data_IF_577505483004
#
_entry.id   IF_577505483004
#
_cell.length_a   1.000
_cell.length_b   1.000
_cell.length_c   1.000
_cell.angle_alpha   90.00
_cell.angle_beta   90.00
_cell.angle_gamma   90.00
#
_symmetry.space_group_name_H-M   'P 1'
#
loop_
_entity.id
_entity.type
_entity.pdbx_description
1 polymer ?
#
# COMPACT_ATOMS: atom_id res chain seq x y z
N UNK A 1 -32.56 21.94 -35.88
CA UNK A 1 -31.89 23.01 -34.36
C UNK A 1 -32.29 23.18 -33.12
N UNK A 2 -33.02 23.01 -32.74
CA UNK A 2 -33.61 22.12 -31.33
C UNK A 2 -33.53 21.07 -30.70
N UNK A 3 -33.12 20.16 -31.61
CA UNK A 3 -32.49 18.25 -31.42
C UNK A 3 -30.74 18.63 -30.52
N UNK A 4 -30.51 19.80 -31.68
CA UNK A 4 -28.84 19.42 -31.28
C UNK A 4 -28.50 20.24 -29.79
N UNK A 5 -29.87 21.15 -29.72
CA UNK A 5 -29.40 21.72 -28.04
C UNK A 5 -29.92 21.50 -27.01
N UNK A 6 -30.68 20.18 -27.53
CA UNK A 6 -31.01 19.46 -26.34
C UNK A 6 -29.48 18.22 -25.89
N UNK A 7 -28.98 17.59 -27.09
CA UNK A 7 -27.72 16.86 -27.08
C UNK A 7 -26.43 17.40 -26.16
N UNK A 8 -26.43 18.56 -26.84
CA UNK A 8 -25.22 19.20 -26.23
C UNK A 8 -25.45 19.45 -24.99
N UNK A 9 -26.57 19.89 -24.11
CA UNK A 9 -27.06 20.16 -22.71
C UNK A 9 -27.04 18.56 -22.38
N UNK A 10 -27.60 17.23 -22.46
CA UNK A 10 -27.63 16.30 -22.31
C UNK A 10 -26.04 15.87 -22.08
N UNK A 11 -25.11 15.97 -22.60
CA UNK A 11 -23.97 15.71 -23.04
C UNK A 11 -23.28 16.29 -22.14
N UNK A 12 -23.33 17.95 -21.67
CA UNK A 12 -22.54 18.74 -20.86
C UNK A 12 -22.80 18.23 -19.31
N UNK A 13 -24.24 18.35 -18.76
CA UNK A 13 -24.73 17.36 -17.64
C UNK A 13 -23.99 16.14 -17.45
N UNK A 14 -23.96 15.20 -18.51
CA UNK A 14 -23.38 14.14 -18.53
C UNK A 14 -21.56 14.07 -17.31
N UNK A 15 -21.38 14.77 -18.16
CA UNK A 15 -19.71 15.30 -18.51
C UNK A 15 -19.81 16.00 -16.77
N UNK A 16 -20.29 17.03 -16.54
CA UNK A 16 -20.40 17.81 -15.16
C UNK A 16 -20.62 17.16 -13.64
N UNK A 17 -21.71 16.16 -13.96
CA UNK A 17 -21.95 14.89 -13.50
C UNK A 17 -21.23 13.70 -12.88
N UNK A 18 -20.53 13.67 -13.91
CA UNK A 18 -19.22 12.55 -14.16
C UNK A 18 -18.43 13.24 -13.36
N UNK A 19 -17.63 14.36 -13.51
CA UNK A 19 -16.44 14.97 -12.90
C UNK A 19 -17.04 15.32 -11.63
N UNK A 20 -18.02 15.77 -11.29
CA UNK A 20 -18.30 16.00 -9.11
C UNK A 20 -18.71 14.60 -9.30
N UNK A 21 -19.27 13.41 -9.36
CA UNK A 21 -19.13 11.59 -8.86
C UNK A 21 -17.38 11.54 -8.47
N UNK A 22 -16.92 11.83 -9.66
CA UNK A 22 -15.48 11.52 -9.76
C UNK A 22 -14.81 11.86 -8.85
N UNK A 23 -14.40 13.57 -8.15
CA UNK A 23 -13.69 14.44 -7.20
C UNK A 23 -14.70 13.65 -6.35
N UNK A 24 -16.10 13.62 -5.56
CA UNK A 24 -16.57 13.09 -4.44
C UNK A 24 -16.21 11.63 -4.16
N UNK A 25 -15.84 10.95 -5.10
CA UNK A 25 -15.25 9.73 -4.97
C UNK A 25 -13.85 9.64 -4.12
N UNK A 26 -13.22 10.84 -5.18
CA UNK A 26 -11.33 10.85 -5.08
C UNK A 26 -11.37 11.31 -3.57
N UNK A 27 -12.21 12.86 -3.29
CA UNK A 27 -11.51 13.32 -2.03
C UNK A 27 -12.41 12.40 -0.45
N UNK A 28 -13.57 11.68 -0.71
CA UNK A 28 -13.96 11.53 0.46
C UNK A 28 -14.35 10.01 0.48
N UNK A 29 -13.90 8.88 -0.20
CA UNK A 29 -13.67 7.85 -0.55
C UNK A 29 -13.20 7.51 -1.42
N UNK A 30 -11.73 8.02 -1.47
CA UNK A 30 -10.76 7.27 -2.12
C UNK A 30 -10.22 5.67 -2.27
N UNK A 31 -9.77 5.46 -3.37
CA UNK A 31 -9.86 3.62 -3.03
C UNK A 31 -8.58 3.56 -2.36
N UNK A 32 -8.59 1.96 -2.50
CA UNK A 32 -7.79 2.01 -1.61
C UNK A 32 -6.99 0.01 -1.88
N UNK A 33 -5.86 -0.66 -1.46
CA UNK A 33 -5.59 -1.95 -1.77
C UNK A 33 -5.87 -2.82 -1.13
N UNK A 34 -6.08 -3.94 -1.85
CA UNK A 34 -6.99 -5.26 -1.02
C UNK A 34 -5.85 -5.37 0.37
N UNK A 35 -6.68 -5.26 1.34
CA UNK A 35 -5.85 -5.73 2.66
C UNK A 35 -6.30 -5.45 3.72
N UNK A 36 -6.18 -5.77 4.80
CA UNK A 36 -6.31 -4.95 5.89
C UNK A 36 -5.23 -4.13 6.44
N UNK A 37 -5.30 -2.88 7.10
CA UNK A 37 -4.07 -2.16 7.00
C UNK A 37 -4.15 -1.73 8.76
N UNK A 38 -3.81 -2.64 9.71
CA UNK A 38 -3.92 -2.35 10.79
C UNK A 38 -2.91 -1.28 11.67
N UNK A 39 -3.26 -1.02 12.41
CA UNK A 39 -2.73 0.20 13.38
C UNK A 39 -1.71 0.00 14.36
N UNK A 40 -0.30 0.30 14.34
CA UNK A 40 0.46 -0.78 14.98
C UNK A 40 1.60 0.70 15.71
N UNK A 41 1.55 0.95 17.23
CA UNK A 41 2.38 1.86 17.33
C UNK A 41 4.31 2.44 17.34
N UNK A 42 4.39 1.46 16.75
CA UNK A 42 5.61 1.39 15.95
C UNK A 42 5.37 0.67 14.67
N UNK A 43 6.44 1.19 14.03
CA UNK A 43 6.90 1.12 12.56
C UNK A 43 8.47 1.32 12.82
N UNK A 44 9.00 -0.38 12.51
CA UNK A 44 10.41 -0.74 12.08
C UNK A 44 10.56 -0.75 10.82
N UNK A 45 11.18 0.17 9.77
CA UNK A 45 12.12 -0.66 8.62
C UNK A 45 12.80 -1.07 8.46
N UNK A 46 13.28 -2.34 7.65
CA UNK A 46 14.12 -3.12 7.59
C UNK A 46 14.86 -2.62 6.30
N UNK A 47 15.35 -2.27 6.19
CA UNK A 47 15.94 -1.88 4.56
C UNK A 47 17.52 -2.60 3.91
N UNK A 48 16.95 -3.39 3.23
CA UNK A 48 17.88 -4.58 2.97
C UNK A 48 18.80 -3.62 1.65
N UNK A 49 19.89 -3.17 1.66
CA UNK A 49 20.13 -2.72 0.06
C UNK A 49 21.38 -4.07 -0.36
N UNK A 50 21.16 -4.46 -1.39
CA UNK A 50 21.46 -5.81 -2.31
C UNK A 50 22.19 -5.33 -3.49
N UNK A 51 23.33 -5.48 -3.61
CA UNK A 51 24.40 -5.42 -4.67
C UNK A 51 25.01 -6.91 -5.31
N UNK A 52 25.55 -6.66 -6.73
CA UNK A 52 26.07 -7.70 -7.63
C UNK A 52 27.88 -7.70 -6.51
N UNK A 53 28.43 -6.47 -5.92
CA UNK A 53 29.86 -7.57 -5.49
C UNK A 53 29.75 -6.46 -4.11
N UNK A 54 30.43 -6.77 -3.67
CA UNK A 54 30.53 -6.60 -2.16
C UNK A 54 31.05 -4.65 -2.08
N UNK A 55 30.09 -4.14 -1.08
CA UNK A 55 30.70 -2.34 -1.18
C UNK A 55 30.87 -2.59 0.18
N UNK A 56 32.05 -1.83 0.74
CA UNK A 56 32.63 -1.86 1.80
C UNK A 56 32.04 -1.06 3.33
N UNK A 57 30.89 0.39 2.63
CA UNK A 57 30.82 0.94 3.05
C UNK A 57 29.10 1.64 2.10
N UNK A 58 28.20 1.94 3.23
CA UNK A 58 26.93 2.32 2.59
C UNK A 58 27.06 3.97 1.97
N UNK A 59 27.83 4.73 2.77
CA UNK A 59 28.24 6.02 1.95
C UNK A 59 29.29 5.90 0.39
N UNK A 60 29.39 4.85 0.15
CA UNK A 60 29.75 4.64 -1.64
C UNK A 60 28.72 3.76 -2.17
N UNK A 61 27.02 3.67 -1.42
CA UNK A 61 25.98 3.23 -2.42
C UNK A 61 25.73 4.19 -3.06
N UNK A 62 25.19 4.49 -4.40
CA UNK A 62 24.35 5.05 -5.32
C UNK A 62 23.00 5.69 -4.68
N UNK A 63 23.17 5.96 -3.23
CA UNK A 63 21.51 6.14 -2.44
C UNK A 63 21.08 7.05 -1.72
N UNK A 64 20.31 8.03 -1.79
CA UNK A 64 20.31 9.04 -0.71
C UNK A 64 19.46 8.68 0.61
N UNK A 65 20.21 7.91 1.58
CA UNK A 65 19.55 7.52 2.57
C UNK A 65 18.73 7.99 3.57
N UNK A 66 19.40 9.12 3.69
CA UNK A 66 18.77 10.80 4.37
C UNK A 66 16.89 10.91 3.98
N UNK A 67 17.68 11.21 2.45
CA UNK A 67 15.86 11.16 1.60
C UNK A 67 14.72 10.22 1.66
N UNK A 68 15.38 8.81 1.50
CA UNK A 68 14.45 7.91 2.09
C UNK A 68 13.89 7.82 3.14
N UNK A 69 14.78 8.35 4.61
CA UNK A 69 14.31 8.06 5.92
C UNK A 69 13.16 9.20 6.14
N UNK A 70 13.62 10.36 5.40
CA UNK A 70 12.24 11.19 5.30
C UNK A 70 10.99 10.90 4.77
N UNK A 71 11.20 10.58 3.40
CA UNK A 71 9.95 10.08 3.02
C UNK A 71 9.58 8.91 3.35
N UNK A 72 9.86 8.19 4.04
CA UNK A 72 9.35 6.65 4.91
C UNK A 72 8.83 7.13 6.19
N UNK A 73 9.33 8.36 6.84
CA UNK A 73 8.84 8.84 7.69
C UNK A 73 7.67 10.39 7.51
N UNK A 74 7.76 10.32 6.73
CA UNK A 74 6.36 11.31 6.26
C UNK A 74 4.98 10.56 5.74
N UNK A 75 5.04 8.71 5.50
CA UNK A 75 4.19 7.77 5.74
C UNK A 75 3.28 7.92 7.06
N UNK A 76 4.03 8.29 8.24
CA UNK A 76 3.30 7.93 9.54
C UNK A 76 2.71 8.85 9.99
N UNK A 77 1.83 8.65 10.75
CA UNK A 77 0.64 9.16 11.66
C UNK A 77 1.39 9.56 12.91
N UNK A 78 1.00 10.66 13.17
CA UNK A 78 1.66 11.52 14.30
C UNK A 78 1.60 10.88 15.89
N UNK A 79 0.89 9.80 16.10
CA UNK A 79 1.18 8.88 16.87
C UNK A 79 1.55 7.68 17.17
N UNK A 80 2.92 7.28 15.77
CA UNK A 80 3.36 6.38 15.69
C UNK A 80 5.10 6.87 15.64
N UNK A 81 5.94 5.88 16.21
CA UNK A 81 7.27 5.61 16.68
C UNK A 81 7.63 4.91 15.03
N UNK A 82 8.70 5.89 14.88
CA UNK A 82 9.62 4.98 14.02
C UNK A 82 11.10 4.97 14.23
N UNK A 83 11.44 3.19 13.51
CA UNK A 83 12.80 2.64 13.75
C UNK A 83 13.36 2.54 12.48
N UNK A 84 14.63 2.85 12.24
CA UNK A 84 14.68 2.56 10.65
C UNK A 84 16.05 1.42 10.84
N UNK A 85 16.39 0.59 10.52
CA UNK A 85 17.53 -0.86 10.21
C UNK A 85 17.99 -1.16 8.68
N UNK A 86 19.24 -0.93 8.69
CA UNK A 86 20.16 -1.05 7.15
C UNK A 86 20.59 -2.35 7.42
N UNK A 87 20.80 -3.00 6.43
CA UNK A 87 21.53 -4.22 6.28
C UNK A 87 21.91 -4.37 4.86
N UNK A 88 23.18 -4.23 4.42
CA UNK A 88 24.14 -4.00 3.38
C UNK A 88 24.19 -5.83 2.87
N UNK A 89 23.81 -6.23 1.55
CA UNK A 89 23.79 -7.75 1.06
C UNK A 89 24.24 -7.46 0.17
N UNK A 90 25.33 -8.78 -0.42
CA UNK A 90 26.06 -9.07 -1.41
C UNK A 90 25.83 -10.07 -2.34
N UNK A 91 25.52 -9.92 -3.64
CA UNK A 91 24.50 -11.53 -4.18
C UNK A 91 26.03 -12.15 -4.45
N UNK A 92 27.51 -11.94 -4.11
CA UNK A 92 28.62 -12.40 -4.43
C UNK A 92 28.98 -13.33 -3.38
N UNK A 93 28.17 -13.00 -1.95
CA UNK A 93 28.45 -12.94 -0.31
C UNK A 93 27.59 -14.61 0.25
N UNK A 94 26.31 -14.03 -0.64
CA UNK A 94 25.25 -15.05 -0.48
C UNK A 94 24.46 -15.79 -1.17
N UNK A 95 25.41 -17.24 -1.93
CA UNK A 95 25.15 -18.04 -2.77
C UNK A 95 23.64 -18.31 -3.24
N UNK A 96 22.71 -18.39 -1.89
CA UNK A 96 21.20 -18.52 -1.10
C UNK A 96 20.59 -17.51 -2.29
N UNK A 97 20.89 -15.95 -1.98
CA UNK A 97 20.12 -14.90 -2.16
C UNK A 97 20.84 -14.62 -3.61
N UNK A 98 21.54 -15.31 -3.93
CA UNK A 98 22.46 -15.11 -5.30
C UNK A 98 21.26 -15.74 -6.42
N UNK A 99 20.84 -17.12 -5.96
CA UNK A 99 19.98 -18.05 -6.76
C UNK A 99 18.55 -17.70 -6.50
N UNK A 100 18.04 -17.11 -5.62
CA UNK A 100 16.73 -16.39 -5.69
C UNK A 100 16.69 -15.59 -6.60
N UNK A 101 17.27 -14.64 -6.17
CA UNK A 101 17.76 -13.49 -7.40
C UNK A 101 17.51 -14.03 -8.68
N UNK A 102 18.32 -14.77 -9.24
CA UNK A 102 18.62 -15.60 -10.69
C UNK A 102 18.03 -16.70 -11.02
N UNK A 103 17.16 -16.83 -10.31
CA UNK A 103 15.71 -17.65 -10.27
C UNK A 103 14.98 -16.53 -11.16
N UNK A 104 14.52 -15.61 -10.11
CA UNK A 104 13.61 -14.73 -9.89
C UNK A 104 13.76 -14.02 -11.73
N UNK A 105 15.01 -13.64 -12.08
CA UNK A 105 15.07 -12.80 -13.40
C UNK A 105 14.34 -13.44 -14.08
N UNK A 106 13.41 -12.47 -15.19
CA UNK A 106 13.05 -13.03 -16.55
C UNK A 106 13.69 -11.99 -17.58
N UNK A 107 13.34 -12.15 -18.38
CA UNK A 107 13.33 -11.37 -19.74
C UNK A 107 12.24 -11.30 -20.45
N UNK A 108 11.31 -10.45 -21.42
CA UNK A 108 9.97 -10.15 -21.79
C UNK A 108 10.39 -9.05 -23.14
N UNK A 109 9.83 -9.13 -24.28
CA UNK A 109 9.68 -8.29 -25.20
C UNK A 109 7.86 -7.53 -24.85
N UNK A 110 8.30 -6.61 -24.34
CA UNK A 110 7.09 -5.28 -24.69
C UNK A 110 6.94 -4.72 -25.45
N UNK A 111 5.84 -4.51 -26.04
CA UNK A 111 5.86 -3.85 -27.15
C UNK A 111 5.15 -2.08 -26.26
N UNK A 112 6.26 -1.05 -27.52
CA UNK A 112 5.68 0.19 -26.58
C UNK A 112 4.79 0.81 -27.63
N UNK A 113 3.58 1.47 -27.63
CA UNK A 113 3.30 2.69 -28.62
C UNK A 113 3.82 4.22 -28.53
N UNK A 114 4.43 3.95 -29.78
CA UNK A 114 5.68 5.55 -30.02
C UNK A 114 4.35 6.66 -30.22
N UNK A 115 4.87 7.78 -30.10
CA UNK A 115 3.96 8.90 -30.14
C UNK A 115 3.79 9.23 -31.73
N UNK A 116 4.06 8.46 -32.68
CA UNK A 116 4.22 8.43 -33.97
C UNK A 116 2.73 7.46 -34.20
N UNK A 117 2.05 6.92 -33.29
CA UNK A 117 1.39 5.59 -33.47
C UNK A 117 2.13 4.23 -34.20
N UNK A 118 3.35 4.26 -34.09
CA UNK A 118 4.08 3.33 -34.08
C UNK A 118 4.00 1.86 -33.21
N UNK A 119 4.14 0.90 -33.03
CA UNK A 119 4.69 -0.05 -32.25
C UNK A 119 6.46 -0.86 -32.28
N UNK A 120 6.74 -0.47 -31.13
CA UNK A 120 8.13 -0.56 -30.98
C UNK A 120 8.24 -1.84 -30.00
N UNK A 121 8.81 -3.02 -29.97
CA UNK A 121 9.11 -3.94 -29.34
C UNK A 121 10.43 -3.55 -28.40
N UNK A 122 10.48 -3.32 -27.15
CA UNK A 122 11.93 -3.70 -26.30
C UNK A 122 11.80 -4.66 -25.27
N UNK A 123 13.22 -5.43 -25.67
CA UNK A 123 14.02 -6.03 -24.83
C UNK A 123 13.65 -5.93 -23.65
N UNK A 124 12.96 -6.44 -21.94
CA UNK A 124 13.34 -5.94 -20.85
C UNK A 124 13.81 -6.89 -20.07
N UNK A 125 14.69 -6.62 -19.31
CA UNK A 125 15.44 -7.84 -17.87
C UNK A 125 14.06 -7.21 -16.92
N UNK A 126 13.07 -8.13 -16.09
CA UNK A 126 13.07 -8.17 -14.92
C UNK A 126 12.69 -8.77 -14.19
N UNK A 127 12.50 -8.43 -12.79
CA UNK A 127 12.23 -9.57 -11.43
C UNK A 127 10.47 -10.28 -11.64
N UNK A 128 10.65 -11.09 -11.85
CA UNK A 128 9.06 -11.60 -11.37
C UNK A 128 8.89 -11.93 -9.57
N UNK A 129 8.00 -10.62 -9.55
CA UNK A 129 7.82 -10.31 -7.56
C UNK A 129 7.71 -11.68 -6.95
N UNK A 130 6.84 -12.25 -7.40
CA UNK A 130 6.04 -13.50 -6.67
C UNK A 130 7.13 -14.55 -6.27
N UNK A 131 7.88 -15.08 -7.55
CA UNK A 131 9.12 -15.89 -7.22
C UNK A 131 10.17 -15.38 -6.57
N UNK A 132 10.05 -14.34 -6.22
CA UNK A 132 11.43 -13.75 -5.74
C UNK A 132 10.77 -13.72 -4.29
N UNK A 133 9.83 -13.17 -3.97
CA UNK A 133 8.91 -13.22 -2.54
C UNK A 133 8.89 -14.46 -1.71
N UNK A 134 8.71 -15.41 -2.74
CA UNK A 134 8.90 -17.13 -1.87
C UNK A 134 10.00 -17.15 -1.89
N UNK A 135 11.12 -17.20 -2.75
CA UNK A 135 12.22 -17.62 -2.41
C UNK A 135 13.08 -16.75 -1.44
N UNK A 136 12.67 -15.59 -0.80
CA UNK A 136 13.11 -15.01 0.07
C UNK A 136 12.63 -15.32 1.30
N UNK A 137 11.11 -15.83 1.48
CA UNK A 137 10.16 -16.26 2.65
C UNK A 137 10.94 -17.71 3.26
N UNK A 138 11.46 -18.17 1.85
CA UNK A 138 12.41 -19.39 2.19
C UNK A 138 13.75 -19.50 2.87
N UNK A 139 14.13 -18.33 2.69
CA UNK A 139 15.89 -17.63 3.11
C UNK A 139 15.19 -17.58 4.63
N UNK A 140 14.41 -16.70 4.73
CA UNK A 140 13.85 -16.44 5.88
C UNK A 140 13.57 -17.09 7.11
N UNK A 141 12.74 -18.19 6.59
CA UNK A 141 12.54 -19.43 7.64
C UNK A 141 13.19 -19.88 8.25
N UNK A 142 14.69 -20.16 7.79
CA UNK A 142 16.06 -20.75 8.12
C UNK A 142 16.61 -20.08 8.62
N UNK A 143 16.59 -18.78 9.29
CA UNK A 143 17.13 -18.23 10.64
C UNK A 143 17.64 -16.79 9.85
N UNK A 144 18.16 -16.01 9.59
CA UNK A 144 18.68 -15.06 9.11
C UNK A 144 17.85 -13.68 8.55
N UNK A 145 16.60 -13.65 8.25
CA UNK A 145 15.67 -12.92 8.04
C UNK A 145 14.38 -12.74 9.06
N UNK A 146 14.52 -13.74 10.24
CA UNK A 146 13.15 -13.62 11.22
C UNK A 146 13.76 -12.06 12.02
N UNK A 147 12.95 -10.89 11.95
CA UNK A 147 12.56 -9.78 13.27
C UNK A 147 12.08 -11.05 13.86
N UNK A 148 12.22 -10.84 15.56
CA UNK A 148 11.28 -11.50 16.33
C UNK A 148 10.02 -11.30 17.04
N UNK A 149 9.15 -12.32 16.38
CA UNK A 149 7.87 -12.10 16.32
C UNK A 149 7.90 -11.84 17.84
N UNK A 150 6.93 -10.42 18.19
CA UNK A 150 6.95 -10.34 19.62
C UNK A 150 5.27 -10.10 19.34
N UNK A 151 4.61 -11.19 20.44
CA UNK A 151 3.17 -11.54 20.14
C UNK A 151 2.08 -9.96 20.56
N UNK A 152 2.56 -8.92 20.02
CA UNK A 152 1.83 -7.65 20.42
C UNK A 152 1.91 -6.98 19.36
N UNK A 153 0.70 -6.31 18.83
CA UNK A 153 0.49 -5.39 17.94
C UNK A 153 1.31 -4.08 18.13
N UNK A 154 2.18 -4.23 18.72
CA UNK A 154 3.16 -2.99 18.99
C UNK A 154 3.83 -2.33 18.35
N UNK A 155 4.45 -3.16 17.54
CA UNK A 155 5.30 -2.92 15.98
C UNK A 155 5.20 -4.06 15.00
N UNK A 156 5.20 -3.07 13.83
CA UNK A 156 4.92 -3.38 12.49
C UNK A 156 6.56 -3.51 11.91
N UNK A 157 7.12 -4.65 11.19
CA UNK A 157 8.45 -4.42 10.64
C UNK A 157 7.93 -4.85 9.22
N UNK A 158 8.76 -4.20 9.06
CA UNK A 158 8.64 -3.58 7.11
C UNK A 158 9.97 -3.77 6.57
N UNK A 159 10.26 -4.95 5.96
CA UNK A 159 11.23 -5.35 4.69
C UNK A 159 11.16 -4.24 4.02
N UNK A 160 12.10 -3.62 3.30
CA UNK A 160 12.09 -3.27 2.33
C UNK A 160 13.54 -4.01 1.29
N UNK A 161 13.40 -4.91 0.40
CA UNK A 161 14.25 -5.01 -0.75
C UNK A 161 14.92 -4.32 -1.28
N UNK A 162 15.65 -3.50 -1.08
CA UNK A 162 16.45 -2.63 -2.13
C UNK A 162 17.77 -2.96 -3.07
N UNK A 163 17.40 -3.26 -4.92
CA UNK A 163 18.02 -3.73 -5.58
C UNK A 163 19.08 -2.98 -6.48
N UNK A 164 19.91 -2.70 -6.32
CA UNK A 164 20.90 -1.70 -6.97
C UNK A 164 21.67 -2.71 -7.87
N UNK A 165 21.39 -2.14 -9.39
CA UNK A 165 22.31 -2.92 -10.23
C UNK A 165 22.93 -1.99 -11.31
N UNK A 166 24.02 -2.04 -11.48
CA UNK A 166 24.51 -0.73 -12.50
C UNK A 166 24.85 -1.57 -13.61
N UNK A 167 24.21 -2.53 -14.59
CA UNK A 167 24.43 -3.03 -15.99
C UNK A 167 22.58 -2.61 -16.31
N UNK A 168 22.61 -3.44 -17.33
CA UNK A 168 21.43 -3.25 -17.70
C UNK A 168 20.50 -3.12 -16.69
N UNK A 169 19.16 -2.70 -17.20
CA UNK A 169 17.81 -1.60 -16.25
C UNK A 169 17.23 -2.83 -16.07
N UNK A 170 16.95 -3.04 -15.00
CA UNK A 170 16.22 -4.13 -14.22
C UNK A 170 14.87 -3.47 -13.74
N UNK A 171 13.50 -4.20 -13.90
CA UNK A 171 12.60 -3.90 -13.19
C UNK A 171 11.49 -5.01 -12.86
N UNK A 172 10.22 -4.48 -12.06
CA UNK A 172 9.91 -5.75 -11.14
C UNK A 172 8.42 -5.87 -12.51
N UNK A 173 8.23 -7.24 -12.10
CA UNK A 173 6.99 -7.69 -13.21
C UNK A 173 7.07 -6.15 -14.49
N UNK A 174 7.99 -6.13 -15.46
CA UNK A 174 7.61 -5.71 -16.57
C UNK A 174 7.75 -4.14 -17.24
N UNK A 175 6.97 -3.83 -15.59
CA UNK A 175 6.77 -1.92 -15.50
C UNK A 175 7.22 -1.27 -14.58
N UNK A 176 7.32 -1.87 -13.48
CA UNK A 176 7.25 -1.15 -12.05
C UNK A 176 9.00 -1.00 -11.48
N UNK A 177 9.38 -0.07 -11.16
CA UNK A 177 10.02 0.31 -10.51
C UNK A 177 10.31 -0.16 -8.66
N UNK A 178 9.12 -0.49 -8.17
CA UNK A 178 8.91 -0.86 -7.02
C UNK A 178 7.47 -1.56 -6.70
N UNK A 179 7.47 -2.42 -6.41
CA UNK A 179 6.53 -2.76 -5.56
C UNK A 179 6.11 -3.12 -4.48
N UNK A 180 4.87 -2.94 -3.89
CA UNK A 180 4.37 -3.47 -2.57
C UNK A 180 3.81 -5.07 -2.41
N UNK A 181 4.63 -5.96 -1.76
CA UNK A 181 3.69 -7.31 -1.69
C UNK A 181 2.80 -7.49 -0.44
N UNK A 182 2.31 -8.60 0.22
CA UNK A 182 1.92 -8.50 1.61
C UNK A 182 2.92 -8.24 2.58
N UNK A 183 4.05 -9.26 2.59
CA UNK A 183 5.33 -9.12 3.58
C UNK A 183 6.00 -8.32 3.68
N UNK A 184 6.63 -7.77 2.23
CA UNK A 184 7.31 -6.81 1.61
C UNK A 184 7.24 -5.79 0.68
N UNK A 185 8.18 -4.75 0.64
CA UNK A 185 8.44 -4.23 -0.44
C UNK A 185 9.73 -4.63 -1.50
N UNK A 186 9.23 -4.24 -2.70
CA UNK A 186 11.12 -4.59 -3.36
C UNK A 186 10.90 -3.72 -4.30
N UNK A 187 12.27 -2.96 -4.36
CA UNK A 187 12.43 -1.67 -5.21
C UNK A 187 13.55 -2.41 -6.12
N UNK A 188 13.92 -1.85 -7.17
CA UNK A 188 15.30 -1.33 -8.11
C UNK A 188 15.64 -0.26 -8.87
N UNK A 189 16.60 -0.04 -8.58
CA UNK A 189 17.53 0.84 -9.20
C UNK A 189 18.29 0.65 -9.75
N UNK A 190 18.38 1.25 -10.94
CA UNK A 190 19.51 0.95 -12.19
C UNK A 190 20.55 1.95 -12.50
N UNK A 191 21.37 2.09 -13.75
CA UNK A 191 22.20 3.28 -13.59
C UNK A 191 21.37 4.27 -14.39
N UNK A 192 20.81 3.81 -15.11
CA UNK A 192 19.80 4.95 -15.94
C UNK A 192 18.76 5.79 -15.65
N UNK A 193 19.08 7.12 -15.33
CA UNK A 193 18.29 8.36 -14.80
C UNK A 193 17.21 8.89 -15.97
N UNK A 194 17.02 8.32 -17.47
CA UNK A 194 16.37 8.97 -18.23
C UNK A 194 16.49 7.47 -19.23
N UNK A 195 14.86 6.63 -18.69
CA UNK A 195 14.54 5.56 -19.51
C UNK A 195 12.64 5.87 -19.94
N UNK A 196 12.56 5.25 -20.92
CA UNK A 196 11.28 6.20 -21.61
C UNK A 196 10.57 4.95 -21.36
N UNK A 197 9.64 5.48 -20.49
CA UNK A 197 8.34 4.74 -20.16
C UNK A 197 7.49 4.01 -20.97
N UNK A 198 6.38 4.05 -20.96
CA UNK A 198 5.20 3.36 -21.63
C UNK A 198 4.10 4.45 -21.10
N UNK A 199 4.09 5.89 -20.46
CA UNK A 199 3.22 6.76 -20.61
C UNK A 199 3.69 7.73 -21.53
N UNK A 200 2.74 8.26 -22.18
CA UNK A 200 2.78 9.33 -22.83
C UNK A 200 2.03 10.96 -22.11
N UNK A 201 2.55 11.98 -22.54
CA UNK A 201 1.94 13.45 -22.11
C UNK A 201 2.44 13.88 -23.10
N UNK A 202 1.02 14.83 -23.90
CA UNK A 202 1.26 15.96 -25.10
C UNK A 202 2.52 15.51 -26.28
N UNK A 203 2.05 14.00 -26.57
CA UNK A 203 2.98 14.12 -27.56
C UNK A 203 4.30 13.26 -27.46
N UNK A 204 4.38 13.35 -25.90
CA UNK A 204 6.14 13.00 -25.65
C UNK A 204 5.84 11.89 -24.68
N UNK A 205 7.01 10.50 -24.94
CA UNK A 205 7.59 9.58 -23.60
C UNK A 205 7.87 10.31 -22.23
N UNK A 206 7.00 10.50 -21.67
CA UNK A 206 7.40 10.37 -19.82
C UNK A 206 8.59 9.75 -19.48
N UNK A 207 9.88 10.18 -19.23
CA UNK A 207 11.13 9.81 -18.57
C UNK A 207 10.95 9.31 -17.15
N UNK A 208 11.09 8.33 -16.78
CA UNK A 208 11.60 7.40 -15.39
C UNK A 208 12.90 7.73 -15.07
N UNK A 209 12.98 8.41 -13.86
CA UNK A 209 14.48 8.10 -13.15
C UNK A 209 14.80 6.72 -12.82
N UNK A 210 15.40 5.65 -13.17
CA UNK A 210 15.76 4.61 -12.70
C UNK A 210 17.04 4.48 -11.73
N UNK A 211 17.42 5.66 -11.75
CA UNK A 211 18.58 5.96 -11.09
C UNK A 211 18.13 6.35 -9.48
N UNK A 212 16.97 6.59 -9.34
CA UNK A 212 16.68 7.19 -7.60
C UNK A 212 14.74 7.02 -7.86
N UNK A 213 14.90 5.58 -7.51
CA UNK A 213 13.80 4.43 -7.78
C UNK A 213 13.21 5.16 -6.05
N UNK A 214 13.02 6.84 -5.78
CA UNK A 214 12.68 6.88 -4.10
C UNK A 214 11.28 7.23 -3.92
N UNK A 215 10.75 7.46 -5.48
CA UNK A 215 9.34 8.03 -5.63
C UNK A 215 8.91 6.53 -6.00
N UNK A 216 9.13 5.38 -6.25
CA UNK A 216 8.28 4.24 -6.82
C UNK A 216 8.05 3.59 -5.40
N UNK A 217 9.62 3.57 -4.69
CA UNK A 217 9.76 2.98 -3.31
C UNK A 217 8.93 3.62 -2.25
N UNK A 218 8.85 4.71 -2.50
CA UNK A 218 7.58 5.29 -1.22
C UNK A 218 6.18 4.89 -1.61
N UNK A 219 5.80 5.48 -2.65
CA UNK A 219 4.31 4.83 -3.30
C UNK A 219 4.29 3.06 -2.73
N UNK A 220 4.74 2.29 -3.29
CA UNK A 220 5.07 0.70 -2.91
C UNK A 220 5.23 0.58 -1.13
N UNK A 221 6.05 1.55 -0.56
CA UNK A 221 6.01 1.00 0.86
C UNK A 221 4.33 1.61 1.76
N UNK A 222 3.39 3.11 0.95
CA UNK A 222 2.59 3.11 1.81
C UNK A 222 1.19 2.93 1.08
N UNK A 223 1.65 1.73 -0.02
CA UNK A 223 0.77 0.72 -0.62
C UNK A 223 0.80 -0.53 0.31
N UNK A 224 1.81 -0.62 0.76
CA UNK A 224 2.03 -1.94 1.96
C UNK A 224 1.58 -1.63 2.94
N UNK A 225 2.09 0.01 3.66
CA UNK A 225 1.62 0.01 4.98
C UNK A 225 0.34 0.51 5.06
N UNK A 226 -0.43 1.29 4.38
CA UNK A 226 -1.89 1.42 4.47
C UNK A 226 -2.61 1.48 3.35
N UNK A 227 -2.03 0.30 2.22
CA UNK A 227 -3.07 0.72 0.97
C UNK A 227 -3.51 2.07 -0.36
N UNK A 228 -1.99 2.60 0.45
CA UNK A 228 -2.55 3.52 -0.49
C UNK A 228 -2.35 3.09 -1.97
N UNK A 229 -3.24 3.71 -2.85
CA UNK A 229 -3.09 3.01 -4.14
C UNK A 229 -2.31 4.31 -5.34
N UNK A 230 -2.15 4.56 -6.31
CA UNK A 230 -2.22 5.62 -7.00
C UNK A 230 -3.51 6.23 -7.74
N UNK A 231 -3.43 7.57 -7.12
CA UNK A 231 -4.71 8.16 -8.07
C UNK A 231 -5.67 8.20 -8.62
N UNK A 232 -4.66 7.84 -9.75
CA UNK A 232 -5.66 7.62 -10.98
C UNK A 232 -6.08 6.40 -10.86
N UNK A 233 -5.97 5.21 -10.11
CA UNK A 233 -6.59 4.01 -9.87
C UNK A 233 -7.80 4.31 -9.42
N UNK A 234 -8.65 3.65 -9.18
CA UNK A 234 -9.90 3.32 -8.89
C UNK A 234 -11.05 2.24 -9.02
N UNK A 235 -11.76 1.47 -8.29
CA UNK A 235 -12.69 0.27 -8.51
C UNK A 235 -14.23 0.56 -9.07
N UNK A 236 -14.53 -0.42 -10.40
CA UNK A 236 -15.44 0.09 -10.48
C UNK A 236 -15.97 -1.27 -10.48
N UNK A 237 -17.38 -0.55 -9.11
CA UNK A 237 -18.09 -1.51 -8.92
C UNK A 237 -18.88 -2.31 -9.72
N UNK A 238 -19.37 -1.01 -10.54
CA UNK A 238 -20.38 -1.59 -11.57
C UNK A 238 -19.71 -2.63 -12.70
N UNK A 239 -18.30 -2.59 -13.24
CA UNK A 239 -17.55 -3.58 -14.06
C UNK A 239 -16.99 -4.95 -13.25
N UNK A 240 -16.84 -4.65 -12.12
CA UNK A 240 -16.07 -5.64 -10.62
C UNK A 240 -14.28 -5.08 -11.55
N UNK A 241 -14.37 -3.94 -11.57
CA UNK A 241 -12.44 -4.20 -12.29
C UNK A 241 -12.50 -2.59 -11.79
N UNK A 242 -10.92 -2.49 -11.94
CA UNK A 242 -10.13 -1.15 -12.03
C UNK A 242 -10.06 -0.19 -12.85
N UNK A 243 -10.64 0.74 -12.92
CA UNK A 243 -10.47 1.71 -14.24
C UNK A 243 -9.54 2.51 -13.90
N UNK A 244 -9.24 3.11 -14.72
CA UNK A 244 -7.79 4.22 -14.65
C UNK A 244 -8.86 5.60 -14.90
N UNK A 245 -8.64 6.82 -14.09
CA UNK A 245 -9.20 8.34 -14.20
C UNK A 245 -7.74 8.76 -14.20
N UNK A 246 -6.79 9.49 -15.02
CA UNK A 246 -5.43 10.26 -15.29
C UNK A 246 -6.07 11.81 -14.93
N UNK A 247 -6.72 12.13 -14.38
CA UNK A 247 -7.14 13.65 -14.00
C UNK A 247 -6.70 13.68 -12.87
N UNK A 248 -6.83 12.58 -11.84
CA UNK A 248 -6.20 12.88 -10.91
C UNK A 248 -4.62 11.84 -10.66
N UNK A 249 -4.08 11.91 -11.73
CA UNK A 249 -2.96 11.93 -11.52
C UNK A 249 -2.01 12.86 -11.63
N UNK A 250 -2.09 13.92 -10.85
CA UNK A 250 -1.02 15.16 -10.62
C UNK A 250 -0.79 15.46 -9.39
N UNK A 251 0.11 16.66 -9.30
CA UNK A 251 0.72 17.10 -8.11
C UNK A 251 2.11 16.37 -8.07
N UNK A 252 2.71 17.16 -6.74
CA UNK A 252 3.92 16.81 -5.95
C UNK A 252 4.32 15.26 -5.03
N UNK A 253 3.29 14.21 -5.30
CA UNK A 253 3.41 13.15 -4.58
C UNK A 253 3.60 11.78 -5.36
N UNK A 254 3.78 10.33 -4.92
CA UNK A 254 4.77 9.73 -5.01
C UNK A 254 3.54 8.34 -5.82
N UNK A 255 2.46 9.23 -5.71
CA UNK A 255 1.12 7.77 -6.90
C UNK A 255 0.80 8.72 -7.81
N UNK A 256 1.56 10.12 -8.20
CA UNK A 256 1.43 10.83 -9.42
C UNK A 256 2.46 10.58 -10.81
N UNK A 257 1.98 10.11 -11.94
CA UNK A 257 2.77 9.65 -12.63
C UNK A 257 3.18 11.00 -13.52
N UNK A 258 2.62 11.74 -13.40
CA UNK A 258 3.12 13.22 -14.24
C UNK A 258 3.79 13.92 -13.61
N UNK A 259 4.50 14.00 -12.45
CA UNK A 259 5.14 14.54 -11.70
C UNK A 259 6.40 14.21 -11.39
N UNK A 260 7.30 14.63 -10.92
CA UNK A 260 8.83 14.06 -10.49
C UNK A 260 8.99 14.11 -9.00
N UNK A 261 8.00 14.54 -8.19
CA UNK A 261 7.53 14.57 -6.54
C UNK A 261 7.69 13.30 -6.04
N UNK A 262 7.48 13.40 -4.97
CA UNK A 262 7.07 12.51 -3.71
C UNK A 262 6.42 12.93 -2.18
N UNK A 263 6.33 14.60 -2.31
CA UNK A 263 6.03 14.43 -1.24
C UNK A 263 4.61 13.81 -0.45
N UNK A 264 4.21 13.72 0.53
CA UNK A 264 3.51 13.06 1.15
C UNK A 264 2.11 14.37 1.09
N UNK A 265 1.21 14.41 0.97
CA UNK A 265 -0.01 15.77 1.46
C UNK A 265 -0.69 14.99 2.51
N UNK A 266 -1.31 16.27 3.30
CA UNK A 266 -2.29 16.07 4.02
C UNK A 266 -3.26 15.27 3.95
N UNK A 267 -3.83 15.04 2.15
CA UNK A 267 -4.78 14.39 2.21
C UNK A 267 -4.67 12.63 2.14
N UNK A 268 -3.05 12.25 1.76
CA UNK A 268 -2.70 11.01 1.95
C UNK A 268 -2.68 10.54 3.33
N UNK A 269 -2.19 11.41 3.79
CA UNK A 269 -1.49 10.99 5.48
C UNK A 269 -3.33 11.29 5.95
N UNK A 270 -4.44 11.62 5.98
CA UNK A 270 -5.45 11.62 6.33
C UNK A 270 -6.27 10.10 5.56
N UNK A 271 -5.86 9.79 4.41
CA UNK A 271 -6.46 8.16 3.84
C UNK A 271 -5.17 7.40 4.87
N UNK A 272 -4.67 7.43 4.92
CA UNK A 272 -3.58 6.90 5.65
C UNK A 272 -4.37 6.57 6.84
N UNK A 273 -4.52 7.31 8.08
CA UNK A 273 -5.32 7.22 9.01
C UNK A 273 -6.45 6.71 9.45
N UNK A 274 -7.36 6.85 7.92
CA UNK A 274 -8.92 6.71 7.47
C UNK A 274 -8.54 5.12 7.47
N UNK A 275 -7.59 4.27 6.45
CA UNK A 275 -7.74 2.72 5.94
C UNK A 275 -6.99 2.30 7.46
N UNK A 276 -6.48 2.79 8.28
CA UNK A 276 -6.13 2.11 9.52
C UNK A 276 -7.91 2.01 10.90
N UNK A 277 -8.37 2.84 10.51
CA UNK A 277 -9.31 3.17 11.31
C UNK A 277 -11.05 2.30 10.79
N UNK A 278 -11.07 1.66 9.19
CA UNK A 278 -11.60 1.52 8.62
C UNK A 278 -11.56 -0.25 8.35
N UNK A 279 -9.87 -0.45 8.73
CA UNK A 279 -9.59 -1.46 8.91
C UNK A 279 -10.23 -2.19 10.35
N UNK A 280 -9.69 -1.61 11.89
CA UNK A 280 -10.34 -2.24 12.69
C UNK A 280 -11.66 -1.75 12.91
N UNK A 281 -12.60 -1.11 12.62
CA UNK A 281 -13.98 -0.93 12.25
C UNK A 281 -14.61 -2.28 11.88
N UNK A 282 -13.83 -2.41 10.70
CA UNK A 282 -14.41 -3.41 9.62
C UNK A 282 -14.35 -5.44 10.63
N UNK A 283 -13.14 -5.03 10.94
CA UNK A 283 -12.77 -6.07 12.08
C UNK A 283 -13.44 -6.26 12.80
N UNK A 284 -13.86 -5.47 14.25
CA UNK A 284 -14.42 -5.59 15.22
C UNK A 284 -16.20 -5.89 14.78
N UNK A 285 -16.75 -5.49 13.83
CA UNK A 285 -17.82 -5.51 13.05
C UNK A 285 -17.87 -7.30 12.94
N UNK A 286 -16.94 -7.95 12.16
CA UNK A 286 -16.84 -9.27 11.71
C UNK A 286 -16.22 -10.33 13.05
N UNK A 287 -16.19 -9.55 14.12
CA UNK A 287 -16.11 -10.15 15.57
C UNK A 287 -17.56 -10.46 15.98
N UNK A 288 -18.43 -9.34 16.26
CA UNK A 288 -19.43 -8.97 16.58
C UNK A 288 -20.29 -10.31 16.28
N UNK A 289 -20.49 -10.31 14.49
CA UNK A 289 -21.37 -10.53 14.03
C UNK A 289 -20.94 -12.10 14.65
N UNK A 290 -19.78 -12.72 14.38
CA UNK A 290 -19.38 -13.57 13.98
C UNK A 290 -19.82 -14.73 15.87
N UNK A 291 -19.61 -13.80 16.96
CA UNK A 291 -20.34 -14.04 18.54
C UNK A 291 -21.60 -14.05 18.07
N UNK A 292 -22.80 -13.15 17.53
CA UNK A 292 -23.93 -13.18 17.24
C UNK A 292 -24.61 -14.73 16.32
N UNK A 293 -23.58 -14.89 15.31
CA UNK A 293 -23.73 -15.90 14.91
C UNK A 293 -23.64 -17.54 15.79
N UNK A 294 -22.85 -17.82 16.54
CA UNK A 294 -22.56 -18.12 17.18
C UNK A 294 -23.57 -18.78 18.48
N UNK A 295 -24.43 -17.19 19.15
CA UNK A 295 -25.41 -17.40 19.25
C UNK A 295 -26.28 -18.03 18.69
N UNK A 296 -26.86 -17.69 17.20
CA UNK A 296 -28.17 -18.14 16.83
C UNK A 296 -27.77 -19.65 16.32
N UNK A 297 -26.46 -20.23 16.54
CA UNK A 297 -26.66 -21.43 16.20
C UNK A 297 -26.91 -22.33 17.76
N UNK A 298 -26.67 -21.27 19.09
CA UNK A 298 -27.21 -22.12 20.37
C UNK A 298 -28.54 -22.61 20.29
N UNK A 299 -28.88 -24.16 20.52
CA UNK A 299 -30.22 -24.39 20.92
C UNK A 299 -30.24 -23.99 22.53
N UNK A 300 -31.35 -23.21 22.24
CA UNK A 300 -32.20 -22.76 23.84
C UNK A 300 -32.65 -24.29 24.33
N UNK A 301 -32.16 -24.74 25.51
CA UNK A 301 -32.65 -25.65 26.86
C UNK A 301 -32.31 -25.10 28.03
N UNK A 302 -33.29 -25.62 28.81
CA UNK A 302 -33.24 -25.41 30.47
C UNK A 302 -31.94 -25.02 31.08
N UNK A 303 -30.89 -26.02 30.73
CA UNK A 303 -29.49 -25.93 31.16
C UNK A 303 -28.48 -25.18 30.55
N UNK A 304 -28.74 -24.73 28.99
CA UNK A 304 -28.06 -23.44 28.61
C UNK A 304 -28.98 -21.96 28.85
N UNK A 305 -30.19 -22.04 29.72
CA UNK A 305 -30.69 -20.36 29.62
C UNK A 305 -30.71 -20.44 30.91
N UNK A 306 -30.01 -21.34 31.94
CA UNK A 306 -29.83 -20.38 33.50
C UNK A 306 -28.59 -20.05 32.99
N UNK A 307 -27.35 -20.71 32.12
CA UNK A 307 -26.14 -20.15 32.10
C UNK A 307 -26.02 -18.69 31.28
N UNK A 308 -26.77 -18.73 30.05
CA UNK A 308 -26.89 -17.47 29.46
C UNK A 308 -27.60 -16.28 30.29
N UNK A 309 -28.99 -16.27 31.44
CA UNK A 309 -29.08 -15.85 32.17
C UNK A 309 -28.39 -15.18 32.92
N UNK A 310 -27.05 -15.86 33.68
CA UNK A 310 -26.71 -15.20 34.44
C UNK A 310 -25.59 -14.10 33.79
N UNK A 311 -25.29 -14.41 32.55
CA UNK A 311 -24.16 -13.51 31.53
C UNK A 311 -25.17 -12.92 30.78
N UNK A 312 -26.31 -12.76 30.44
CA UNK A 312 -27.22 -11.67 29.51
C UNK A 312 -26.66 -10.03 29.84
N UNK A 313 -26.62 -10.10 31.18
CA UNK A 313 -26.53 -8.30 31.23
C UNK A 313 -24.76 -8.03 30.93
N UNK A 314 -23.67 -9.10 31.05
CA UNK A 314 -22.36 -8.92 30.43
C UNK A 314 -22.67 -8.96 29.26
N UNK A 315 -23.47 -9.65 28.53
CA UNK A 315 -23.00 -9.66 27.16
C UNK A 315 -23.77 -7.95 26.71
N UNK A 316 -24.85 -8.18 26.88
CA UNK A 316 -25.07 -6.60 26.84
C UNK A 316 -24.64 -5.62 26.96
N UNK A 317 -23.90 -5.27 27.74
CA UNK A 317 -22.89 -4.59 28.36
C UNK A 317 -21.33 -4.31 27.63
N UNK A 318 -21.14 -5.43 26.89
CA UNK A 318 -20.34 -5.28 26.28
C UNK A 318 -20.89 -5.51 24.89
N UNK A 319 -21.47 -5.64 24.41
CA UNK A 319 -22.31 -5.38 23.05
C UNK A 319 -22.52 -3.73 22.96
N UNK A 320 -23.24 -3.04 24.08
CA UNK A 320 -23.56 -1.46 24.04
C UNK A 320 -21.93 -0.92 23.79
N UNK A 321 -20.65 -1.21 24.66
CA UNK A 321 -19.57 -0.62 24.72
C UNK A 321 -19.10 -0.51 23.48
N UNK A 322 -18.84 -1.70 22.99
CA UNK A 322 -18.42 -1.72 21.05
C UNK A 322 -18.81 -0.99 20.57
N UNK A 323 -20.58 -0.49 20.58
CA UNK A 323 -21.59 0.06 19.66
C UNK A 323 -21.34 1.70 19.99
N UNK A 324 -20.83 1.90 21.27
CA UNK A 324 -20.54 3.02 21.78
C UNK A 324 -19.24 3.54 21.47
N UNK A 325 -18.34 2.27 21.11
CA UNK A 325 -17.01 2.78 20.55
C UNK A 325 -17.04 3.60 18.79
N UNK A 326 -17.86 1.99 18.32
CA UNK A 326 -18.29 2.85 17.05
C UNK A 326 -18.94 4.14 16.24
N UNK A 327 -19.87 4.65 17.46
CA UNK A 327 -20.50 5.79 17.47
C UNK A 327 -19.49 6.98 17.79
N UNK A 328 -18.46 6.82 18.52
CA UNK A 328 -17.51 7.60 19.25
C UNK A 328 -16.36 7.81 17.84
N UNK A 329 -16.27 6.94 17.59
CA UNK A 329 -14.56 6.73 16.42
C UNK A 329 -15.59 7.26 15.00
N UNK A 330 -17.19 7.30 14.23
CA UNK A 330 -17.66 7.85 13.35
C UNK A 330 -17.81 9.25 13.85
N UNK A 331 -18.28 9.71 14.90
CA UNK A 331 -18.08 10.68 15.10
C UNK A 331 -16.79 11.81 14.76
N UNK A 332 -15.59 11.23 15.16
CA UNK A 332 -14.24 11.87 15.42
C UNK A 332 -13.52 11.81 13.96
N UNK A 333 -14.18 10.63 12.96
CA UNK A 333 -13.67 11.02 11.57
C UNK A 333 -14.51 12.02 11.29
N UNK A 334 -15.95 12.37 10.90
CA UNK A 334 -16.68 13.12 10.78
C UNK A 334 -16.44 14.28 10.86
N UNK A 335 -15.54 14.40 11.86
CA UNK A 335 -15.02 16.07 12.84
C UNK A 335 -13.66 16.09 12.09
N UNK A 336 -12.90 15.05 11.07
CA UNK A 336 -11.77 15.10 10.75
C UNK A 336 -10.36 14.89 11.61
N UNK A 337 -10.79 14.57 13.24
CA UNK A 337 -10.41 14.41 14.15
C UNK A 337 -9.43 12.97 14.23
N UNK A 338 -8.71 12.37 13.38
CA UNK A 338 -8.39 10.92 13.10
C UNK A 338 -7.75 10.42 13.81
N UNK A 339 -6.70 11.98 15.12
CA UNK A 339 -5.51 11.23 16.24
C UNK A 339 -6.78 11.11 17.10
N UNK A 340 -7.52 11.38 17.40
CA UNK A 340 -8.68 11.21 18.34
C UNK A 340 -8.94 10.14 18.35
N UNK A 341 -9.49 9.45 16.65
CA UNK A 341 -9.76 7.72 16.90
C UNK A 341 -9.24 7.16 16.56
N UNK A 342 -7.32 7.26 16.10
CA UNK A 342 -6.52 6.12 16.27
C UNK A 342 -6.40 5.78 18.04
N UNK A 343 -6.19 6.56 18.78
CA UNK A 343 -6.17 6.19 20.43
C UNK A 343 -7.85 5.49 20.44
N UNK A 344 -8.74 5.21 20.07
CA UNK A 344 -10.11 4.51 20.49
C UNK A 344 -9.37 3.16 19.88
N UNK A 345 -8.87 3.12 18.95
CA UNK A 345 -8.94 1.84 17.88
C UNK A 345 -8.05 0.50 18.98
N UNK A 346 -7.42 0.72 19.74
CA UNK A 346 -6.85 -0.11 20.79
C UNK A 346 -8.11 -0.64 21.89
N UNK A 347 -8.97 0.28 22.49
CA UNK A 347 -9.93 -0.12 23.22
C UNK A 347 -11.53 -0.75 22.24
N UNK A 348 -11.19 -0.59 21.15
CA UNK A 348 -12.56 -0.92 20.46
C UNK A 348 -11.85 -2.45 19.87
N UNK A 349 -10.21 -2.75 19.48
CA UNK A 349 -10.19 -4.21 19.81
C UNK A 349 -10.26 -4.75 20.85
N UNK A 350 -9.70 -4.32 22.04
CA UNK A 350 -9.96 -5.00 23.34
C UNK A 350 -11.57 -5.38 24.08
N UNK A 351 -12.19 -4.38 23.84
CA UNK A 351 -13.70 -4.67 23.80
C UNK A 351 -14.46 -5.35 22.48
N UNK A 352 -13.97 -5.57 21.49
CA UNK A 352 -14.59 -6.77 20.44
C UNK A 352 -13.81 -8.25 20.63
N UNK A 353 -13.03 -8.15 21.13
CA UNK A 353 -12.58 -10.14 21.29
C UNK A 353 -13.29 -10.28 22.38
N UNK A 354 -13.73 -9.29 23.48
CA UNK A 354 -14.76 -9.99 24.89
C UNK A 354 -15.84 -10.30 24.95
#
# INVERSE_FOLDING_TARGET
>A
DIQNYTVARDSFLSHLGATLWGSMRHIVAPSSAEGAFHYYEKISFQLYFITQEKVKRIDLLPVELRVIMQGLSSLIVPSQKVQFNTHMLALSEDPALAMAFSIARRAATVPILLVNGTYRTTIRSYIDSFILQHQLQRLSGSGSLRGAQSNSRSTLEVPVFWFIQQGEPLLIDKHYQAKALPDMVIVVQSSQSEWESHLQCNGQSLLWDLRNPIKAGLAATAEHLAGLVPLHLTYSHAHENAIQDWIWSVGCNPFASTSSGWHISLFQSDSIARNYIVTSLDESVQFVNSAIDLLLMERTSEYTFKVFKAQEQSLISSYNTVVSLWRRIAGAVGEMRYGDSIRLLSMLEDASLR
#
